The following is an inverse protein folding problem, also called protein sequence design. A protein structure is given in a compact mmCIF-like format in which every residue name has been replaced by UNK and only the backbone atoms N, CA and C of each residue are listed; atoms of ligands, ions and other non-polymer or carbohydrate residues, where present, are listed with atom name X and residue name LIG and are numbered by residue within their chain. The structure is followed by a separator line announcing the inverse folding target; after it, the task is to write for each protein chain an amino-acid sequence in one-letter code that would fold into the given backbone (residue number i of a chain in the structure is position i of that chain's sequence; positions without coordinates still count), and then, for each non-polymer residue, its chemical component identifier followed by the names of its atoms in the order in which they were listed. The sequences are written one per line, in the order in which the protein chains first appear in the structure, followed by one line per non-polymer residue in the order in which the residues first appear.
data_IF_775849778395
#
_entry.id   IF_775849778395
#
_cell.length_a   1.000
_cell.length_b   1.000
_cell.length_c   1.000
_cell.angle_alpha   90.00
_cell.angle_beta   90.00
_cell.angle_gamma   90.00
#
_symmetry.space_group_name_H-M   'P 1'
#
loop_
_entity.id
_entity.type
_entity.pdbx_description
1 polymer ?
#
# COMPACT_ATOMS: atom_id res chain seq x y z
N UNK A 1 15.24 -36.79 -9.72
CA UNK A 1 14.81 -36.67 -8.63
C UNK A 1 14.44 -35.58 -8.21
N UNK A 2 12.96 -35.21 -8.71
CA UNK A 2 13.00 -33.61 -8.75
C UNK A 2 12.68 -33.25 -7.44
N UNK A 3 13.76 -32.36 -6.73
CA UNK A 3 13.59 -31.45 -5.10
C UNK A 3 12.45 -30.27 -5.47
N UNK A 4 11.38 -30.16 -5.03
CA UNK A 4 10.63 -29.19 -4.91
C UNK A 4 11.37 -28.15 -3.84
N UNK A 5 11.85 -27.42 -4.33
CA UNK A 5 13.07 -25.91 -3.75
C UNK A 5 11.71 -26.13 -2.73
N UNK A 6 12.24 -25.83 -1.43
CA UNK A 6 10.91 -24.91 -0.39
C UNK A 6 11.51 -23.94 -0.47
N UNK A 7 10.15 -22.78 -0.61
CA UNK A 7 10.60 -21.19 -1.06
C UNK A 7 10.66 -20.95 0.73
N UNK A 8 11.73 -20.52 1.01
CA UNK A 8 11.77 -20.21 2.37
C UNK A 8 11.37 -18.37 2.40
N UNK A 9 9.81 -18.26 2.36
CA UNK A 9 9.77 -16.94 2.87
C UNK A 9 9.82 -15.79 4.07
N UNK A 10 10.35 -14.93 4.48
CA UNK A 10 10.53 -14.51 5.62
C UNK A 10 10.19 -13.09 5.34
N UNK A 11 9.34 -12.44 6.40
CA UNK A 11 8.23 -10.96 6.96
C UNK A 11 9.91 -10.74 6.82
N UNK A 12 10.19 -9.34 6.40
CA UNK A 12 11.47 -8.64 7.14
C UNK A 12 10.45 -7.49 7.72
N UNK A 13 9.35 -6.70 7.14
CA UNK A 13 8.74 -5.31 8.17
C UNK A 13 7.68 -5.86 7.84
N UNK A 14 7.05 -5.17 8.95
CA UNK A 14 5.08 -4.95 8.85
C UNK A 14 4.80 -3.49 8.54
N UNK A 15 4.04 -2.62 7.86
CA UNK A 15 3.80 -1.57 8.20
C UNK A 15 2.34 -1.62 7.84
N UNK A 16 1.36 -0.82 8.82
CA UNK A 16 0.56 -0.27 8.79
C UNK A 16 0.00 0.65 7.80
N UNK A 17 -0.80 0.55 6.52
CA UNK A 17 -1.36 1.36 5.71
C UNK A 17 -2.76 2.65 6.08
N UNK A 18 -3.33 1.97 6.80
CA UNK A 18 -4.55 2.30 7.49
C UNK A 18 -5.67 2.55 6.72
N UNK A 19 -5.72 1.70 5.35
CA UNK A 19 -6.52 1.15 4.28
C UNK A 19 -5.83 -0.07 3.82
N UNK A 20 -6.70 -0.73 3.25
CA UNK A 20 -6.78 -1.82 2.33
C UNK A 20 -6.14 -1.82 1.42
N UNK A 21 -4.16 -2.11 1.70
CA UNK A 21 -3.30 -2.20 0.33
C UNK A 21 -3.97 -3.01 -0.75
N UNK A 22 -4.15 -2.62 -1.84
CA UNK A 22 -4.83 -3.23 -3.14
C UNK A 22 -4.02 -3.26 -4.17
N UNK A 23 -3.25 -2.72 -4.30
CA UNK A 23 -1.91 -3.20 -5.22
C UNK A 23 -0.40 -2.33 -5.48
N UNK A 24 0.23 -3.18 -5.15
CA UNK A 24 1.85 -2.83 -4.63
C UNK A 24 2.61 -3.15 -5.91
N UNK A 25 3.78 -2.31 -6.59
CA UNK A 25 4.37 -2.41 -7.63
C UNK A 25 6.09 -1.88 -7.00
N UNK A 26 6.74 -2.47 -7.90
CA UNK A 26 8.40 -2.00 -8.14
C UNK A 26 8.19 -1.20 -9.39
N UNK A 27 9.38 0.11 -9.05
CA UNK A 27 9.79 0.64 -9.97
C UNK A 27 11.07 -0.11 -11.13
N UNK A 28 9.94 -0.09 -12.24
CA UNK A 28 10.81 -0.55 -13.54
C UNK A 28 11.96 -0.66 -13.60
N UNK A 29 12.25 0.97 -13.29
CA UNK A 29 13.80 1.46 -14.01
C UNK A 29 14.70 0.79 -13.16
N UNK A 30 15.88 0.90 -13.62
CA UNK A 30 17.06 0.48 -13.50
C UNK A 30 18.15 1.50 -12.44
N UNK A 31 18.13 0.91 -11.25
CA UNK A 31 18.92 1.73 -10.25
C UNK A 31 17.54 2.65 -9.40
N UNK A 32 16.38 2.47 -9.75
CA UNK A 32 15.68 2.63 -8.61
C UNK A 32 14.45 1.92 -8.72
N UNK A 33 14.69 0.14 -8.89
CA UNK A 33 13.80 -1.04 -8.36
C UNK A 33 14.13 -0.86 -6.80
N UNK A 34 14.37 -0.29 -6.11
CA UNK A 34 14.45 -0.35 -4.52
C UNK A 34 13.26 0.55 -4.17
N UNK A 35 12.78 1.44 -5.31
CA UNK A 35 11.44 2.24 -4.51
C UNK A 35 10.26 1.31 -5.39
N UNK A 36 9.38 1.05 -4.20
CA UNK A 36 7.99 0.29 -4.61
C UNK A 36 6.95 1.54 -4.00
N UNK A 37 6.03 1.32 -4.73
CA UNK A 37 4.43 2.37 -5.12
C UNK A 37 3.66 1.11 -4.48
N UNK A 38 2.83 1.64 -3.05
CA UNK A 38 1.58 1.08 -2.62
C UNK A 38 -0.13 1.73 -3.16
N UNK A 39 -0.49 1.30 -3.58
CA UNK A 39 -2.17 2.08 -3.86
C UNK A 39 -3.05 1.24 -2.86
N UNK A 40 -4.10 2.05 -1.98
CA UNK A 40 -4.84 1.53 -1.19
C UNK A 40 -6.22 1.89 -1.42
N UNK A 41 -7.36 0.94 -0.81
CA UNK A 41 -8.77 1.00 -1.23
C UNK A 41 -9.84 0.84 -0.31
N UNK A 42 -10.23 1.55 0.17
CA UNK A 42 -10.94 2.01 1.35
C UNK A 42 -12.39 2.56 0.94
N UNK A 43 -13.51 1.73 1.06
CA UNK A 43 -14.54 2.07 0.88
C UNK A 43 -15.38 3.13 2.62
N UNK A 44 -15.92 4.50 2.08
CA UNK A 44 -16.41 4.96 3.28
C UNK A 44 -17.84 4.55 3.66
N UNK A 45 -17.63 3.91 5.16
CA UNK A 45 -19.04 3.35 5.52
C UNK A 45 -19.77 4.87 6.16
N UNK A 46 -21.01 4.86 6.12
CA UNK A 46 -22.10 5.39 5.83
C UNK A 46 -22.16 6.08 7.49
N UNK A 47 -21.81 7.20 7.91
CA UNK A 47 -21.79 7.55 9.40
C UNK A 47 -22.74 7.33 10.20
N UNK A 48 -22.74 6.28 11.35
CA UNK A 48 -23.67 5.74 11.84
C UNK A 48 -23.87 6.10 13.08
N UNK A 49 -23.84 7.52 13.84
CA UNK A 49 -23.43 7.97 14.93
C UNK A 49 -23.76 9.90 15.39
N UNK A 50 -23.33 10.66 14.11
CA UNK A 50 -23.87 11.97 14.82
C UNK A 50 -24.72 12.54 13.71
N UNK A 51 -25.97 12.97 14.17
CA UNK A 51 -26.68 13.82 13.76
C UNK A 51 -26.73 14.63 12.29
N UNK A 52 -26.99 14.35 11.28
CA UNK A 52 -28.15 15.60 10.43
C UNK A 52 -26.73 16.61 9.53
N UNK A 53 -25.76 15.57 9.11
CA UNK A 53 -25.16 16.51 8.03
C UNK A 53 -25.33 15.31 7.25
N UNK A 54 -25.90 15.34 5.83
CA UNK A 54 -26.54 14.63 4.65
C UNK A 54 -24.95 15.25 3.70
N UNK A 55 -24.01 14.25 4.23
CA UNK A 55 -22.79 14.09 2.67
C UNK A 55 -22.93 13.41 1.95
N UNK A 56 -23.78 13.42 0.64
CA UNK A 56 -24.79 12.96 -0.43
C UNK A 56 -24.14 11.43 -1.17
N UNK A 57 -23.05 11.20 -0.13
CA UNK A 57 -22.69 10.07 -1.39
C UNK A 57 -21.99 9.11 -0.41
N UNK A 58 -23.19 7.59 0.07
CA UNK A 58 -22.68 6.37 0.42
C UNK A 58 -21.74 5.49 -0.06
N UNK A 59 -21.22 5.36 -1.35
CA UNK A 59 -19.87 5.15 -2.00
C UNK A 59 -18.66 5.83 -1.87
N UNK A 60 -18.55 6.78 -0.93
CA UNK A 60 -16.84 7.67 -1.54
C UNK A 60 -15.73 6.81 -1.50
N UNK A 61 -15.44 6.74 -1.79
CA UNK A 61 -14.03 5.61 -2.27
C UNK A 61 -12.72 6.38 -1.67
N UNK A 62 -12.05 6.31 -0.60
CA UNK A 62 -10.54 6.81 -0.02
C UNK A 62 -9.52 5.84 -0.43
N UNK A 63 -8.63 6.61 -0.82
CA UNK A 63 -7.25 6.22 -1.41
C UNK A 63 -6.04 6.72 -0.74
N UNK A 64 -4.93 6.00 -0.87
CA UNK A 64 -3.59 6.68 -0.24
C UNK A 64 -2.88 6.23 -1.58
N UNK A 65 -2.03 6.80 -2.00
CA UNK A 65 -0.51 6.32 -2.50
C UNK A 65 0.50 6.59 -1.55
N UNK A 66 1.28 5.28 -1.42
CA UNK A 66 2.60 5.55 -0.89
C UNK A 66 3.59 5.36 -1.82
N UNK A 67 4.47 5.58 -1.18
CA UNK A 67 5.69 5.55 -2.35
C UNK A 67 6.87 5.20 -1.03
N UNK A 68 7.63 4.02 -0.79
CA UNK A 68 8.54 3.47 0.10
C UNK A 68 9.63 3.10 -0.80
N UNK A 69 11.19 3.32 -0.12
CA UNK A 69 12.20 2.76 -0.54
C UNK A 69 12.67 1.57 0.55
N UNK A 70 13.17 0.59 0.06
CA UNK A 70 13.94 -0.55 0.21
C UNK A 70 14.98 -0.63 0.26
N UNK A 71 16.07 -0.82 1.58
CA UNK A 71 17.14 -0.55 1.76
C UNK A 71 17.75 -1.78 2.08
N UNK A 72 18.53 -2.67 1.74
CA UNK A 72 18.77 -3.80 1.76
C UNK A 72 20.42 -3.96 3.16
N UNK A 73 20.58 -2.98 3.21
CA UNK A 73 21.79 -3.06 4.13
C UNK A 73 21.12 -2.43 5.72
N UNK A 74 19.88 -2.16 5.40
CA UNK A 74 18.95 -1.48 6.86
C UNK A 74 18.44 -3.27 7.41
N UNK A 75 19.07 -3.61 8.54
CA UNK A 75 18.64 -4.89 9.10
C UNK A 75 17.76 -4.89 10.18
N UNK A 76 16.78 -4.01 10.48
CA UNK A 76 15.50 -4.04 10.83
C UNK A 76 14.04 -3.32 10.85
N UNK A 77 14.68 -2.44 10.17
CA UNK A 77 13.57 -1.80 9.32
C UNK A 77 14.07 -1.13 8.02
N UNK A 78 14.09 -2.45 7.16
CA UNK A 78 14.30 -2.21 5.62
C UNK A 78 13.38 -1.25 4.93
N UNK A 79 12.11 -0.92 5.24
CA UNK A 79 11.48 -0.38 4.14
C UNK A 79 10.88 1.19 5.13
N UNK A 80 11.09 2.27 4.01
CA UNK A 80 11.08 3.43 4.92
C UNK A 80 10.06 4.16 3.67
N UNK A 81 9.04 4.90 4.32
CA UNK A 81 8.01 6.11 3.34
C UNK A 81 9.08 7.01 3.04
N UNK A 82 8.89 7.20 2.21
CA UNK A 82 9.38 8.05 1.34
C UNK A 82 7.77 9.33 1.34
N UNK A 83 6.66 9.47 0.73
CA UNK A 83 5.85 10.01 0.37
C UNK A 83 4.45 9.38 0.57
N UNK A 84 3.00 10.46 1.09
CA UNK A 84 2.13 10.09 0.88
C UNK A 84 0.83 10.62 0.41
N UNK A 85 0.48 10.46 -0.32
CA UNK A 85 -0.59 11.70 -1.37
C UNK A 85 -2.02 10.94 -0.62
N UNK A 86 -3.11 11.51 0.27
CA UNK A 86 -4.26 11.74 -0.25
C UNK A 86 -5.49 11.53 -1.73
N UNK A 87 -5.72 10.65 -1.93
CA UNK A 87 -6.76 10.64 -3.04
C UNK A 87 -7.75 9.88 -3.41
N UNK A 88 -8.53 9.30 -4.40
CA UNK A 88 -9.36 8.84 -4.51
C UNK A 88 -8.74 7.29 -4.12
N UNK A 89 -9.92 6.58 -4.18
CA UNK A 89 -9.46 4.85 -4.14
C UNK A 89 -8.11 4.19 -4.95
N UNK A 90 -7.40 3.71 -5.22
CA UNK A 90 -6.85 2.83 -6.36
C UNK A 90 -7.00 1.70 -6.52
N UNK A 91 -7.49 1.60 -7.77
CA UNK A 91 -7.25 -0.09 -8.17
C UNK A 91 -6.44 -0.19 -9.19
N UNK A 92 -5.63 -1.33 -9.70
CA UNK A 92 -4.63 -1.54 -10.28
C UNK A 92 -4.05 -0.83 -10.98
N UNK A 93 -2.82 -0.43 -9.98
CA UNK A 93 -2.12 0.87 -9.85
C UNK A 93 -1.15 -0.07 -10.82
N UNK A 94 -0.38 0.83 -11.88
CA UNK A 94 0.67 0.53 -12.58
C UNK A 94 2.15 1.95 -12.21
N UNK A 95 3.78 1.54 -12.32
CA UNK A 95 4.26 1.93 -12.90
C UNK A 95 3.96 3.06 -13.67
#
# INVERSE_FOLDING_TARGET
TDMAVTSKTQTLQVTDTEYSADAVEWCPVDDWNTILACGTYQLKKPDSDHGEEKSDDPHMRLGRLYLYNYDPHQLFSPVSELQRIETAAILDMKW
#
